data_IF_896745030365
#
_entry.id   IF_896745030365
#
_cell.length_a   1.000
_cell.length_b   1.000
_cell.length_c   1.000
_cell.angle_alpha   90.00
_cell.angle_beta   90.00
_cell.angle_gamma   90.00
#
_symmetry.space_group_name_H-M   'P 1'
#
loop_
_entity.id
_entity.type
_entity.pdbx_description
1 polymer ?
#
# COMPACT_ATOMS: atom_id res chain seq x y z
N UNK A 1 5.90 -0.23 29.75
CA UNK A 1 5.98 1.10 29.35
C UNK A 1 5.97 1.11 27.96
N UNK A 2 4.90 0.42 27.05
CA UNK A 2 5.14 0.40 25.68
C UNK A 2 4.41 1.26 25.04
N UNK A 3 4.68 2.03 24.39
CA UNK A 3 3.92 3.33 23.71
C UNK A 3 2.82 3.29 23.05
N UNK A 4 1.17 3.24 23.46
CA UNK A 4 0.56 3.56 22.72
C UNK A 4 0.19 4.10 21.96
N UNK A 5 0.85 4.86 20.59
CA UNK A 5 0.72 5.43 19.63
C UNK A 5 0.39 5.05 18.36
N UNK A 6 -0.64 4.04 18.26
CA UNK A 6 -0.80 3.57 16.40
C UNK A 6 -2.57 4.11 17.38
N UNK A 7 -2.85 4.95 17.13
CA UNK A 7 -4.40 5.71 16.70
C UNK A 7 -4.02 7.34 16.82
N UNK A 8 -3.90 7.33 15.03
CA UNK A 8 -4.66 8.53 14.03
C UNK A 8 -4.34 8.67 13.26
N UNK A 9 -4.59 7.87 11.83
CA UNK A 9 -4.53 8.36 10.53
C UNK A 9 -6.22 8.87 9.95
N UNK A 10 -6.81 9.38 10.36
CA UNK A 10 -8.33 9.77 9.88
C UNK A 10 -7.75 10.17 8.78
N UNK A 11 -8.41 9.65 7.23
CA UNK A 11 -9.41 10.12 6.98
C UNK A 11 -8.58 10.85 5.22
N UNK A 12 -8.55 10.33 4.59
CA UNK A 12 -8.64 10.72 2.95
C UNK A 12 -8.94 9.33 2.01
N UNK A 13 -10.26 9.47 1.59
CA UNK A 13 -11.04 7.82 1.14
C UNK A 13 -10.72 7.89 -0.41
N UNK A 14 -9.92 6.69 -0.84
CA UNK A 14 -9.84 6.19 -1.78
C UNK A 14 -9.79 4.88 -2.09
N UNK A 15 -11.34 4.02 -1.34
CA UNK A 15 -11.53 2.89 -0.81
C UNK A 15 -10.64 2.43 -0.01
N UNK A 16 -10.21 1.76 1.34
CA UNK A 16 -10.09 1.78 2.06
C UNK A 16 -9.95 0.39 2.76
N UNK A 17 -9.03 -0.07 2.08
CA UNK A 17 -8.65 -1.65 2.76
C UNK A 17 -8.39 -1.87 3.99
N UNK A 18 -8.61 -2.73 4.83
CA UNK A 18 -7.88 -2.74 6.46
C UNK A 18 -6.21 -2.98 6.09
N UNK A 19 -5.59 -2.11 6.72
CA UNK A 19 -4.09 -2.38 6.56
C UNK A 19 -3.49 -3.81 7.44
N UNK A 20 -3.31 -4.54 6.79
CA UNK A 20 -2.68 -5.74 7.85
C UNK A 20 -1.47 -5.95 7.76
N UNK A 21 -0.29 -4.65 7.23
CA UNK A 21 0.93 -4.10 7.80
C UNK A 21 1.17 -2.85 7.88
N UNK A 22 2.14 -2.42 8.57
CA UNK A 22 2.67 -1.53 8.56
C UNK A 22 4.00 -1.53 9.07
N UNK A 23 4.78 -1.37 8.08
CA UNK A 23 6.63 -0.67 8.79
C UNK A 23 7.01 0.88 8.21
N UNK A 24 7.92 1.51 8.91
CA UNK A 24 8.85 2.42 8.87
C UNK A 24 9.64 1.72 7.63
N UNK A 25 9.94 2.93 6.76
CA UNK A 25 11.16 2.76 5.44
C UNK A 25 12.88 3.55 5.73
N UNK A 26 13.62 3.09 5.38
CA UNK A 26 14.50 3.96 5.45
C UNK A 26 14.68 5.01 4.48
N UNK A 27 14.86 6.31 4.95
CA UNK A 27 14.31 7.23 3.63
C UNK A 27 13.48 8.59 4.30
N UNK A 28 12.56 7.47 5.34
CA UNK A 28 11.26 8.21 5.87
C UNK A 28 10.51 7.55 5.18
N UNK A 29 9.16 7.68 5.35
CA UNK A 29 7.70 7.43 5.11
C UNK A 29 7.18 6.34 5.94
N UNK A 30 6.13 5.47 4.97
CA UNK A 30 5.72 4.21 5.87
C UNK A 30 5.25 3.13 4.37
N UNK A 31 5.58 1.86 5.14
CA UNK A 31 5.29 1.16 3.90
C UNK A 31 4.01 0.27 4.47
N UNK A 32 2.86 0.08 3.71
CA UNK A 32 1.58 -0.62 4.27
C UNK A 32 0.97 -1.78 3.31
N UNK A 33 0.70 -2.33 3.98
CA UNK A 33 -0.18 -3.41 2.89
C UNK A 33 -1.84 -3.69 3.54
N UNK A 34 -2.83 -3.30 1.96
CA UNK A 34 -4.33 -3.08 2.34
C UNK A 34 -4.73 -4.47 2.04
N UNK A 35 -5.76 -5.18 2.22
CA UNK A 35 -6.64 -5.81 1.32
C UNK A 35 -8.17 -5.28 1.23
N UNK A 36 -8.29 -5.14 0.09
CA UNK A 36 -9.69 -4.27 -0.93
C UNK A 36 -10.07 -5.91 -1.38
N UNK A 37 -11.69 -6.05 -0.30
CA UNK A 37 -12.43 -7.01 -1.04
C UNK A 37 -13.39 -6.65 -1.74
N UNK A 38 -13.87 -6.99 -2.62
CA UNK A 38 -15.00 -6.54 -3.50
C UNK A 38 -16.22 -7.27 -3.36
N UNK A 39 -16.89 -6.49 -2.42
CA UNK A 39 -18.62 -6.34 -1.83
C UNK A 39 -19.19 -8.37 -1.72
N UNK A 40 -19.09 -8.77 -0.92
CA UNK A 40 -19.41 -10.06 -0.81
C UNK A 40 -21.12 -9.90 -1.28
N UNK A 41 -21.24 -10.35 -2.16
CA UNK A 41 -22.31 -10.67 -2.70
C UNK A 41 -22.54 -11.45 -3.99
N UNK A 42 -21.02 -11.54 -4.95
CA UNK A 42 -21.09 -12.36 -6.35
C UNK A 42 -19.65 -13.65 -6.30
N UNK A 43 -20.71 -14.90 -5.43
CA UNK A 43 -19.66 -15.53 -4.58
C UNK A 43 -18.71 -15.87 -6.58
N UNK A 44 -18.97 -16.42 -7.55
CA UNK A 44 -18.86 -16.38 -8.66
C UNK A 44 -17.08 -15.32 -9.07
N UNK A 45 -16.98 -14.07 -8.18
CA UNK A 45 -16.01 -12.99 -8.75
C UNK A 45 -15.58 -12.19 -7.76
N UNK A 46 -15.69 -12.80 -6.78
CA UNK A 46 -14.56 -11.88 -5.79
C UNK A 46 -13.11 -12.37 -5.32
N UNK A 47 -12.30 -11.05 -6.36
CA UNK A 47 -11.33 -11.25 -6.70
C UNK A 47 -10.92 -10.45 -5.29
N UNK A 48 -9.94 -10.80 -4.67
CA UNK A 48 -9.08 -10.26 -3.80
C UNK A 48 -8.62 -9.28 -4.28
N UNK A 49 -7.88 -8.06 -4.00
CA UNK A 49 -7.12 -7.22 -4.15
C UNK A 49 -6.52 -6.67 -3.33
N UNK A 50 -4.64 -7.00 -2.98
CA UNK A 50 -4.10 -6.66 -2.21
C UNK A 50 -3.24 -5.46 -2.74
N UNK A 51 -2.50 -4.12 -1.63
CA UNK A 51 -1.93 -3.29 -1.78
C UNK A 51 -0.88 -3.00 -1.33
N UNK A 52 -0.03 -2.75 -1.86
CA UNK A 52 1.19 -2.29 -1.40
C UNK A 52 1.34 -0.97 -1.27
N UNK A 53 0.95 0.02 -0.15
CA UNK A 53 1.15 1.65 -0.46
C UNK A 53 2.71 2.28 0.46
N UNK A 54 3.09 3.23 0.02
CA UNK A 54 3.94 4.18 0.35
C UNK A 54 2.99 5.39 0.58
N UNK A 55 3.40 6.03 2.43
CA UNK A 55 3.24 7.31 2.79
C UNK A 55 4.25 7.92 3.23
N UNK A 56 4.11 9.23 2.58
CA UNK A 56 4.92 9.94 2.92
C UNK A 56 5.40 9.87 4.29
N UNK A 57 6.28 10.62 4.98
CA UNK A 57 6.40 10.55 6.29
C UNK A 57 5.70 12.55 6.93
N UNK A 58 6.43 13.57 6.03
CA UNK A 58 5.42 14.34 5.63
C UNK A 58 4.93 14.99 3.99
N UNK A 59 3.40 14.87 4.34
CA UNK A 59 2.85 15.14 3.58
C UNK A 59 3.07 16.14 2.78
N UNK A 60 3.60 17.33 2.37
CA UNK A 60 4.01 17.95 1.71
C UNK A 60 2.82 18.59 0.68
N UNK A 61 2.09 19.87 0.68
CA UNK A 61 1.11 19.95 -0.87
C UNK A 61 2.24 20.21 -1.26
N UNK A 62 3.15 20.92 -1.37
CA UNK A 62 4.19 21.24 -2.60
C UNK A 62 5.16 20.44 -3.31
N UNK A 63 4.98 19.30 -2.82
CA UNK A 63 5.79 18.37 -3.07
C UNK A 63 4.84 17.19 -3.93
N UNK A 64 5.53 16.78 -5.00
CA UNK A 64 4.77 15.43 -5.95
C UNK A 64 4.74 13.88 -4.77
N UNK A 65 5.33 14.38 -3.39
CA UNK A 65 4.63 13.19 -2.92
C UNK A 65 3.93 13.56 -1.87
N UNK A 66 2.65 14.48 -2.01
CA UNK A 66 1.83 14.93 -1.13
C UNK A 66 0.74 13.80 -1.23
N UNK A 67 0.03 12.59 -2.12
CA UNK A 67 -0.46 11.47 -1.90
C UNK A 67 0.39 10.05 -1.90
N UNK A 68 -0.52 9.06 -1.18
CA UNK A 68 -0.09 7.98 -0.53
C UNK A 68 0.25 7.37 -2.08
N UNK A 69 1.19 6.64 -2.31
CA UNK A 69 2.09 5.86 -3.73
C UNK A 69 1.61 4.81 -3.61
N UNK A 70 0.92 4.00 -4.30
CA UNK A 70 0.25 2.57 -4.62
C UNK A 70 1.55 2.01 -5.31
N UNK A 71 2.45 1.31 -4.83
CA UNK A 71 3.54 1.04 -5.44
C UNK A 71 3.33 -0.12 -6.26
N UNK A 72 2.24 -1.45 -5.70
CA UNK A 72 2.30 -2.61 -6.66
C UNK A 72 0.52 -2.84 -6.38
N UNK A 73 -0.10 -3.67 -6.96
CA UNK A 73 -1.28 -4.45 -6.80
C UNK A 73 -1.39 -6.13 -7.19
N UNK A 74 -1.75 -6.81 -6.41
CA UNK A 74 -1.90 -8.13 -6.29
C UNK A 74 -3.13 -8.33 -5.86
N UNK A 75 -3.66 -9.21 -7.30
CA UNK A 75 -4.95 -9.79 -7.41
C UNK A 75 -4.83 -11.25 -7.44
N UNK A 76 -6.28 -11.91 -6.76
CA UNK A 76 -6.37 -13.15 -6.32
C UNK A 76 -7.51 -13.35 -5.97
N UNK A 77 -7.82 -15.10 -6.19
CA UNK A 77 -8.86 -15.91 -5.38
C UNK A 77 -8.59 -16.20 -4.41
N UNK A 78 -7.54 -16.34 -3.97
CA UNK A 78 -6.80 -16.84 -2.62
C UNK A 78 -6.29 -15.72 -1.50
N UNK A 79 -7.12 -15.16 -0.48
CA UNK A 79 -6.61 -14.97 0.48
C UNK A 79 -5.16 -14.43 0.78
N UNK A 80 -4.62 -15.50 1.49
CA UNK A 80 -3.33 -15.60 2.19
C UNK A 80 -2.35 -15.86 1.09
N UNK A 81 -2.87 -16.47 -0.13
CA UNK A 81 -1.87 -15.92 -1.60
C UNK A 81 -1.14 -14.33 -1.67
N UNK A 82 -2.46 -13.86 -1.77
CA UNK A 82 -2.57 -12.04 -2.43
C UNK A 82 -1.80 -11.50 -1.18
N UNK A 83 -2.59 -11.79 0.43
CA UNK A 83 -1.50 -11.11 1.22
C UNK A 83 0.21 -11.21 1.38
N UNK A 84 0.34 -12.70 1.48
CA UNK A 84 1.32 -13.32 1.60
C UNK A 84 2.39 -12.52 0.25
N UNK A 85 2.40 -12.24 -0.68
CA UNK A 85 2.80 -11.87 -1.92
C UNK A 85 3.26 -10.14 -1.78
N UNK A 86 2.22 -9.64 -1.14
CA UNK A 86 1.96 -8.13 -0.80
C UNK A 86 3.13 -7.96 0.35
N UNK A 87 3.12 -8.94 1.77
CA UNK A 87 3.92 -9.04 2.83
C UNK A 87 6.07 -9.49 1.68
N UNK A 88 5.69 -10.10 1.10
CA UNK A 88 7.14 -10.37 0.35
C UNK A 88 7.53 -9.19 -0.60
N UNK A 89 6.49 -8.26 -1.10
CA UNK A 89 7.23 -6.93 -1.56
C UNK A 89 6.89 -6.03 -0.92
N UNK A 90 6.64 -5.89 0.36
CA UNK A 90 6.30 -4.80 1.55
C UNK A 90 7.63 -5.03 2.55
N UNK A 91 8.22 -6.33 2.31
CA UNK A 91 9.52 -6.49 2.68
C UNK A 91 11.11 -6.33 2.15
N UNK A 92 11.12 -6.14 0.67
CA UNK A 92 11.79 -6.03 0.11
C UNK A 92 12.16 -4.37 -0.33
N UNK A 93 12.96 -3.89 0.19
CA UNK A 93 13.48 -2.35 0.25
C UNK A 93 13.42 -2.32 -1.47
N UNK A 94 14.49 -3.13 -1.84
CA UNK A 94 15.50 -3.20 -3.32
C UNK A 94 13.71 -3.06 -4.32
N UNK A 95 12.76 -4.22 -4.05
CA UNK A 95 11.56 -4.62 -4.94
C UNK A 95 10.73 -3.05 -4.99
N UNK A 96 10.64 -2.84 -3.43
CA UNK A 96 9.82 -1.10 -3.65
C UNK A 96 10.93 -0.21 -4.10
N UNK A 97 11.94 -0.18 -3.74
CA UNK A 97 12.50 1.19 -5.23
C UNK A 97 12.55 0.99 -6.33
N UNK A 98 12.68 -0.59 -6.80
CA UNK A 98 12.71 -0.90 -8.37
C UNK A 98 11.06 -0.33 -9.09
N UNK A 99 10.33 -0.55 -7.97
CA UNK A 99 9.36 -0.26 -8.80
C UNK A 99 8.78 1.03 -8.51
N UNK A 100 9.02 1.85 -7.16
CA UNK A 100 8.35 2.98 -7.47
C UNK A 100 9.11 4.16 -8.47
N UNK A 101 10.57 3.46 -8.91
CA UNK A 101 11.64 3.90 -9.96
C UNK A 101 10.15 3.67 -11.38
N UNK A 102 10.46 2.46 -11.71
CA UNK A 102 9.41 2.51 -13.14
C UNK A 102 8.29 3.08 -12.54
N UNK A 103 7.46 3.43 -11.68
CA UNK A 103 5.97 4.12 -11.65
C UNK A 103 6.34 5.39 -12.14
N UNK A 104 7.34 5.78 -11.03
CA UNK A 104 8.03 7.84 -11.80
C UNK A 104 8.33 7.86 -13.27
N UNK A 105 8.70 6.86 -13.86
CA UNK A 105 9.12 6.91 -14.97
C UNK A 105 8.16 6.62 -15.74
N UNK A 106 6.92 6.18 -15.77
CA UNK A 106 5.59 6.24 -16.79
C UNK A 106 5.37 7.20 -16.74
N UNK A 107 5.22 8.02 -15.40
CA UNK A 107 4.42 9.38 -14.61
C UNK A 107 4.68 10.36 -15.42
N UNK A 108 6.19 10.19 -15.81
CA UNK A 108 7.04 11.43 -16.96
C UNK A 108 7.05 10.99 -18.76
N UNK A 109 6.06 9.95 -18.93
CA UNK A 109 6.44 9.31 -20.57
C UNK A 109 4.55 10.33 -20.94
N UNK A 110 3.60 10.32 -19.80
CA UNK A 110 2.54 11.07 -20.29
C UNK A 110 2.68 12.47 -20.04
#
# INVERSE_FOLDING_TARGET
MLDSHYQDIGRQQSGVGEALYARSMPGGGYVRVELVVSDRGDVGSERRRGRVVIEPRDPSPRRDDAAPLVVEEVEGDDEDAVVAECFRIARDNAAIARRVLRRRSDLRAD
#
